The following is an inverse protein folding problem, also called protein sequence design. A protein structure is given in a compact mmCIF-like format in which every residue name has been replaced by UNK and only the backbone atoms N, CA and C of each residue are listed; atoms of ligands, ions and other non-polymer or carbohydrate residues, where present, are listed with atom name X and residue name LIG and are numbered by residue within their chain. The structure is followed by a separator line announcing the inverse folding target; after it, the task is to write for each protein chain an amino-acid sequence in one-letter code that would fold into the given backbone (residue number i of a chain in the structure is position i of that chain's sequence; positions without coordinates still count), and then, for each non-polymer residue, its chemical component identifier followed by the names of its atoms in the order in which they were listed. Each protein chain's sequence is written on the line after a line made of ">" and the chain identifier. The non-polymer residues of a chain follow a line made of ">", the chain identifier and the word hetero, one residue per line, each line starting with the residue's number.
data_IF_842911734156
#
_entry.id   IF_842911734156
#
_cell.length_a   1.000
_cell.length_b   1.000
_cell.length_c   1.000
_cell.angle_alpha   90.00
_cell.angle_beta   90.00
_cell.angle_gamma   90.00
#
_symmetry.space_group_name_H-M   'P 1'
#
loop_
_entity.id
_entity.type
_entity.pdbx_description
1 polymer ?
#
# COMPACT_ATOMS: atom_id res chain seq x y z
N UNK A 1 -6.96 21.42 -36.84
CA UNK A 1 -7.89 20.17 -36.15
C UNK A 1 -7.36 19.05 -35.22
N UNK A 2 -7.67 19.19 -33.79
CA UNK A 2 -6.55 18.84 -32.65
C UNK A 2 -7.23 17.44 -32.76
N UNK A 3 -6.05 16.27 -32.58
CA UNK A 3 -6.28 15.16 -31.77
C UNK A 3 -5.97 15.47 -29.95
N UNK A 4 -7.62 15.74 -30.09
CA UNK A 4 -7.39 15.07 -28.50
C UNK A 4 -6.99 14.26 -27.76
N UNK A 5 -5.41 14.50 -27.06
CA UNK A 5 -5.09 13.55 -26.51
C UNK A 5 -5.77 12.80 -25.38
N UNK A 6 -6.39 11.25 -25.97
CA UNK A 6 -6.99 10.69 -25.08
C UNK A 6 -6.14 10.29 -23.81
N UNK A 7 -5.50 10.97 -22.92
CA UNK A 7 -4.85 10.85 -21.66
C UNK A 7 -5.45 10.38 -20.74
N UNK A 8 -6.64 9.25 -20.97
CA UNK A 8 -7.14 8.44 -19.56
C UNK A 8 -6.25 7.91 -18.49
N UNK A 9 -5.80 8.97 -18.12
CA UNK A 9 -4.95 9.10 -16.67
C UNK A 9 -5.95 8.79 -15.12
N UNK A 10 -6.35 7.44 -15.23
CA UNK A 10 -7.44 7.14 -14.24
C UNK A 10 -6.70 6.79 -12.80
N UNK A 11 -4.80 7.16 -13.05
CA UNK A 11 -4.07 7.36 -12.19
C UNK A 11 -4.12 8.17 -10.96
N UNK A 12 -4.70 9.03 -10.92
CA UNK A 12 -4.70 10.24 -10.15
C UNK A 12 -5.90 10.40 -8.93
N UNK A 13 -6.72 9.88 -9.42
CA UNK A 13 -8.24 9.70 -8.42
C UNK A 13 -8.10 8.57 -8.08
N UNK A 14 -7.76 8.69 -6.48
CA UNK A 14 -7.86 7.78 -4.81
C UNK A 14 -8.25 6.21 -5.32
N UNK A 15 -7.28 5.71 -6.10
CA UNK A 15 -6.94 3.98 -6.53
C UNK A 15 -7.05 3.27 -5.41
N UNK A 16 -8.20 2.51 -4.60
CA UNK A 16 -8.42 1.72 -3.80
C UNK A 16 -7.33 0.80 -4.35
N UNK A 17 -6.15 0.41 -3.79
CA UNK A 17 -5.28 -0.70 -4.15
C UNK A 17 -5.72 -2.10 -3.18
N UNK A 18 -5.90 -2.99 -4.07
CA UNK A 18 -6.22 -4.28 -3.47
C UNK A 18 -5.16 -4.74 -3.09
N UNK A 19 -4.51 -5.43 -1.95
CA UNK A 19 -3.62 -6.08 -2.25
C UNK A 19 -3.41 -7.36 -2.95
N UNK A 20 -4.59 -7.91 -3.46
CA UNK A 20 -4.57 -9.08 -3.75
C UNK A 20 -3.97 -8.32 -5.44
N UNK A 21 -4.17 -7.73 -6.25
CA UNK A 21 -4.06 -7.29 -7.29
C UNK A 21 -2.39 -6.83 -7.14
N UNK A 22 -1.86 -6.31 -6.14
CA UNK A 22 -0.74 -5.88 -5.55
C UNK A 22 0.18 -7.45 -5.65
N UNK A 23 -0.35 -8.47 -5.08
CA UNK A 23 0.89 -9.47 -5.14
C UNK A 23 1.04 -10.13 -6.34
N UNK A 24 0.29 -9.81 -7.81
CA UNK A 24 0.98 -9.81 -8.80
C UNK A 24 2.08 -9.30 -9.67
N UNK A 25 2.74 -8.27 -8.66
CA UNK A 25 3.66 -7.20 -9.17
C UNK A 25 5.19 -7.59 -7.96
N UNK A 26 6.14 -8.44 -8.74
CA UNK A 26 7.14 -8.42 -7.58
C UNK A 26 7.40 -7.61 -7.65
N UNK A 27 8.20 -7.55 -6.04
CA UNK A 27 8.48 -6.63 -5.16
C UNK A 27 7.61 -5.57 -4.74
N UNK A 28 6.00 -5.21 -4.68
CA UNK A 28 5.20 -4.77 -4.45
C UNK A 28 5.12 -5.12 -2.87
N UNK A 29 5.35 -4.56 -2.08
CA UNK A 29 5.42 -4.92 -0.55
C UNK A 29 4.25 -3.99 0.49
N UNK A 30 3.58 -4.11 0.74
CA UNK A 30 2.17 -3.55 1.33
C UNK A 30 2.94 -2.47 2.77
N UNK A 31 4.05 -2.51 2.71
CA UNK A 31 4.75 -1.75 3.96
C UNK A 31 6.16 -1.04 3.51
N UNK A 32 6.80 -0.06 4.03
CA UNK A 32 8.00 0.21 3.01
C UNK A 32 9.33 -0.84 3.39
N UNK A 33 9.76 -1.38 2.84
CA UNK A 33 10.96 -2.37 2.78
C UNK A 33 12.20 -1.80 3.60
N UNK A 34 12.43 -2.66 4.82
CA UNK A 34 13.47 -2.34 5.86
C UNK A 34 13.10 -1.64 6.63
N UNK A 35 11.78 -1.42 7.32
CA UNK A 35 11.23 -1.07 8.17
C UNK A 35 11.25 -1.91 9.62
N UNK A 36 11.30 -3.08 9.25
CA UNK A 36 11.24 -3.88 10.51
C UNK A 36 9.49 -4.22 10.64
N UNK A 37 8.76 -3.73 10.75
CA UNK A 37 7.49 -3.67 11.01
C UNK A 37 6.90 -4.96 10.56
N UNK A 38 5.63 -5.44 11.22
CA UNK A 38 5.11 -6.38 10.72
C UNK A 38 4.01 -5.58 9.91
N UNK A 39 3.48 -6.43 8.77
CA UNK A 39 2.93 -6.32 7.53
C UNK A 39 1.62 -5.77 8.29
N UNK A 40 1.38 -6.38 9.25
CA UNK A 40 -0.13 -5.71 10.31
C UNK A 40 0.02 -4.77 11.32
N UNK A 41 0.92 -4.12 10.99
CA UNK A 41 0.76 -2.70 11.64
C UNK A 41 -0.13 -1.97 10.72
N UNK A 42 -1.35 -1.11 11.47
CA UNK A 42 -1.94 -0.11 10.95
C UNK A 42 -0.92 1.37 10.59
N UNK A 43 -1.44 1.44 9.43
CA UNK A 43 -0.76 2.43 8.37
C UNK A 43 0.49 2.46 7.98
N UNK A 44 0.93 1.48 7.95
CA UNK A 44 2.39 1.48 7.81
C UNK A 44 3.11 2.20 7.67
N UNK A 45 3.10 2.63 6.13
CA UNK A 45 3.68 3.62 5.42
C UNK A 45 4.11 5.06 6.24
N UNK A 46 2.99 5.31 7.31
CA UNK A 46 2.93 6.51 8.03
C UNK A 46 3.39 6.92 9.05
N UNK A 47 3.56 5.06 9.73
CA UNK A 47 3.59 5.19 11.23
C UNK A 47 5.14 5.20 11.94
N UNK A 48 5.43 5.95 12.29
CA UNK A 48 6.68 6.79 12.87
C UNK A 48 7.32 6.09 14.04
N UNK A 49 8.00 5.26 14.75
CA UNK A 49 8.49 5.28 16.15
C UNK A 49 9.05 3.87 16.51
N UNK A 50 9.54 3.38 17.32
CA UNK A 50 10.17 1.46 17.87
C UNK A 50 9.55 0.99 17.08
N UNK A 51 9.79 0.27 16.32
CA UNK A 51 9.53 -1.00 15.91
C UNK A 51 9.50 -2.07 16.77
N UNK A 52 8.05 -2.87 16.77
CA UNK A 52 7.59 -4.18 17.47
C UNK A 52 7.22 -5.34 16.61
N UNK A 53 8.36 -6.12 16.48
CA UNK A 53 7.56 -6.93 15.06
C UNK A 53 6.80 -7.88 15.54
N UNK A 54 6.97 -8.57 17.05
CA UNK A 54 5.83 -9.44 17.46
C UNK A 54 4.34 -8.53 17.85
N UNK A 55 4.47 -7.48 17.53
CA UNK A 55 3.26 -6.57 17.72
C UNK A 55 2.22 -6.52 16.55
N UNK A 56 1.07 -7.23 16.30
CA UNK A 56 0.02 -7.25 15.60
C UNK A 56 -1.44 -6.53 15.80
N UNK A 57 -1.51 -4.97 15.52
CA UNK A 57 -2.50 -4.32 15.14
C UNK A 57 -3.87 -4.44 14.89
N UNK A 58 -3.14 -5.49 13.59
CA UNK A 58 -4.43 -5.14 12.78
C UNK A 58 -4.58 -6.98 12.47
N UNK A 59 -6.10 -7.01 12.34
CA UNK A 59 -6.76 -8.62 12.13
C UNK A 59 -6.90 -9.07 10.54
N UNK A 60 -6.69 -7.90 9.63
CA UNK A 60 -6.87 -8.44 8.43
C UNK A 60 -6.13 -7.46 7.31
N UNK A 61 -5.13 -8.24 7.00
CA UNK A 61 -4.25 -6.86 6.26
C UNK A 61 -4.87 -6.27 4.88
N UNK A 62 -6.00 -6.38 4.69
CA UNK A 62 -7.17 -5.47 3.80
C UNK A 62 -7.26 -4.21 4.44
N UNK A 63 -7.18 -4.46 5.74
CA UNK A 63 -8.00 -3.27 6.06
C UNK A 63 -7.01 -2.23 6.65
N UNK A 64 -6.12 -2.21 6.73
CA UNK A 64 -4.62 -1.45 7.42
C UNK A 64 -3.65 -1.30 6.41
N UNK A 65 -3.38 -1.23 5.07
CA UNK A 65 -2.70 -0.89 4.22
C UNK A 65 -3.06 0.52 4.20
N UNK A 66 -3.81 0.72 4.30
CA UNK A 66 -4.36 2.35 4.56
C UNK A 66 -3.31 3.44 4.98
#
# INVERSE_FOLDING_TARGET
>A
EDAKDNRRALFWRRIQYYISYGALSANRVPCPPRSGRSYYTHNCYRARGPVHPYHRGCSAITRCRR
#
